data_IF_430557261730
#
_entry.id   IF_430557261730
#
_cell.length_a   1.000
_cell.length_b   1.000
_cell.length_c   1.000
_cell.angle_alpha   90.00
_cell.angle_beta   90.00
_cell.angle_gamma   90.00
#
_symmetry.space_group_name_H-M   'P 1'
#
loop_
_entity.id
_entity.type
_entity.pdbx_description
1 polymer ?
#
# COMPACT_ATOMS: atom_id res chain seq x y z
N UNK A 1 17.29 9.63 -21.48
CA UNK A 1 17.18 9.88 -20.80
C UNK A 1 16.51 9.87 -20.52
N UNK A 2 16.90 9.99 -20.85
CA UNK A 2 16.37 10.67 -20.59
C UNK A 2 15.88 11.43 -19.82
N UNK A 3 16.22 11.26 -19.96
CA UNK A 3 15.89 11.65 -19.66
C UNK A 3 15.49 12.66 -19.11
N UNK A 4 15.93 12.68 -19.34
CA UNK A 4 15.75 12.94 -18.47
C UNK A 4 15.31 13.37 -18.22
N UNK A 5 15.37 13.95 -18.18
CA UNK A 5 15.44 13.95 -17.11
C UNK A 5 15.61 15.15 -16.96
N UNK A 6 15.68 15.12 -16.86
CA UNK A 6 15.07 15.98 -16.38
C UNK A 6 15.02 15.96 -15.82
N UNK A 7 14.91 16.40 -16.04
CA UNK A 7 14.10 16.37 -15.72
C UNK A 7 13.84 16.49 -15.34
N UNK A 8 14.08 16.22 -15.14
CA UNK A 8 13.21 15.66 -14.56
C UNK A 8 13.13 16.12 -13.08
N UNK A 9 13.90 15.76 -13.29
CA UNK A 9 13.47 15.76 -12.02
C UNK A 9 12.84 16.35 -11.69
N UNK A 10 12.88 16.06 -10.91
CA UNK A 10 11.82 16.24 -10.29
C UNK A 10 10.39 15.38 -10.69
N UNK A 11 10.75 15.39 -12.01
CA UNK A 11 9.68 14.44 -12.75
C UNK A 11 9.50 13.00 -11.99
N UNK A 12 10.11 12.66 -11.36
CA UNK A 12 10.03 11.44 -10.38
C UNK A 12 8.88 11.28 -9.11
N UNK A 13 9.12 12.52 -8.58
CA UNK A 13 8.34 13.56 -7.51
C UNK A 13 7.11 13.53 -7.86
N UNK A 14 6.98 13.58 -9.23
CA UNK A 14 5.75 14.52 -9.37
C UNK A 14 4.79 12.96 -10.42
N UNK A 15 5.28 11.87 -10.32
CA UNK A 15 4.74 10.67 -10.11
C UNK A 15 4.40 9.62 -9.06
N UNK A 16 4.03 10.05 -8.43
CA UNK A 16 3.64 9.47 -7.03
C UNK A 16 2.81 8.43 -7.19
N UNK A 17 3.10 7.58 -8.23
CA UNK A 17 1.96 6.47 -8.87
C UNK A 17 2.22 5.05 -8.94
N UNK A 18 1.39 4.17 -8.02
CA UNK A 18 2.14 3.05 -8.06
C UNK A 18 0.82 2.30 -9.15
N UNK A 19 1.37 1.33 -9.81
CA UNK A 19 0.43 0.49 -11.08
C UNK A 19 0.90 -0.87 -10.54
N UNK A 20 0.01 -1.63 -10.40
CA UNK A 20 0.14 -3.03 -10.05
C UNK A 20 -1.11 -3.73 -10.67
N UNK A 21 -1.04 -4.49 -11.51
CA UNK A 21 -1.75 -4.88 -12.58
C UNK A 21 -3.01 -3.98 -13.08
N UNK A 22 -4.33 -4.08 -12.69
CA UNK A 22 -5.57 -3.82 -13.06
C UNK A 22 -5.41 -2.12 -11.51
N UNK A 23 -4.69 -2.11 -10.80
CA UNK A 23 -5.11 -1.06 -9.85
C UNK A 23 -3.70 0.11 -9.93
N UNK A 24 -4.39 1.16 -9.54
CA UNK A 24 -3.76 2.70 -9.94
C UNK A 24 -3.82 3.59 -8.55
N UNK A 25 -2.95 3.18 -7.80
CA UNK A 25 -2.73 4.46 -6.49
C UNK A 25 -1.94 5.60 -6.99
N UNK A 26 -2.64 6.61 -6.64
CA UNK A 26 -1.67 7.99 -6.75
C UNK A 26 -1.50 8.79 -5.56
N UNK A 27 -0.67 8.73 -4.86
CA UNK A 27 0.01 8.94 -3.74
C UNK A 27 -0.30 10.51 -3.53
N UNK A 28 -0.53 11.44 -4.65
CA UNK A 28 -0.80 12.71 -4.25
C UNK A 28 -2.13 13.09 -4.05
N UNK A 29 -3.00 12.14 -5.27
CA UNK A 29 -4.62 12.64 -4.45
C UNK A 29 -4.97 11.79 -3.67
N UNK A 30 -4.44 10.70 -2.86
CA UNK A 30 -4.64 9.53 -2.17
C UNK A 30 -5.88 8.88 -2.23
N UNK A 31 -6.10 8.32 -4.03
CA UNK A 31 -6.95 7.50 -4.77
C UNK A 31 -6.12 6.46 -4.87
N UNK A 32 -7.17 5.14 -5.00
CA UNK A 32 -6.97 3.99 -5.81
C UNK A 32 -8.10 3.33 -6.58
N UNK A 33 -7.65 2.96 -7.65
CA UNK A 33 -8.66 2.81 -8.93
C UNK A 33 -8.27 1.25 -9.61
N UNK A 34 -8.83 0.92 -9.64
CA UNK A 34 -9.36 -0.67 -10.25
C UNK A 34 -9.97 -0.87 -11.67
N UNK A 35 -9.59 -0.60 -12.68
CA UNK A 35 -10.12 -0.63 -14.18
C UNK A 35 -10.41 0.78 -14.27
N UNK A 36 -10.02 1.96 -13.76
CA UNK A 36 -10.49 2.78 -13.58
C UNK A 36 -11.80 3.39 -12.58
N UNK A 37 -11.83 2.67 -11.76
CA UNK A 37 -13.33 2.84 -10.86
C UNK A 37 -12.46 2.77 -9.38
N UNK A 38 -12.82 4.21 -9.14
CA UNK A 38 -12.57 4.73 -7.84
C UNK A 38 -13.02 3.71 -6.75
N UNK A 39 -12.02 3.18 -5.49
CA UNK A 39 -12.07 2.17 -4.46
C UNK A 39 -11.87 3.18 -3.24
N UNK A 40 -12.82 3.24 -2.53
CA UNK A 40 -12.73 4.06 -1.44
C UNK A 40 -11.71 3.89 -0.18
N UNK A 41 -11.04 4.55 -0.01
CA UNK A 41 -10.28 4.18 1.41
C UNK A 41 -10.09 5.48 2.38
N UNK A 42 -9.70 4.88 3.42
CA UNK A 42 -9.32 5.66 4.48
C UNK A 42 -7.80 5.91 4.32
N UNK A 43 -7.40 7.23 4.55
CA UNK A 43 -6.09 7.90 4.93
C UNK A 43 -4.70 6.22 5.24
N UNK A 44 -5.29 5.71 6.49
CA UNK A 44 -4.75 4.48 6.70
C UNK A 44 -4.56 3.72 5.97
N UNK A 45 -6.02 2.71 5.19
CA UNK A 45 -5.73 2.03 4.47
C UNK A 45 -5.20 2.17 3.39
N UNK A 46 -5.03 3.15 2.97
CA UNK A 46 -4.09 3.81 1.81
C UNK A 46 -2.83 3.40 2.02
N UNK A 47 -2.54 3.89 3.24
CA UNK A 47 -0.92 4.22 3.57
C UNK A 47 -0.33 3.42 3.39
N UNK A 48 -0.80 1.68 4.22
CA UNK A 48 -0.71 0.85 4.64
C UNK A 48 -0.23 -0.37 2.90
N UNK A 49 -1.42 0.19 2.31
CA UNK A 49 -1.39 -0.76 1.02
C UNK A 49 0.01 -0.10 0.17
N UNK A 50 0.16 1.19 0.10
CA UNK A 50 1.10 2.01 -0.71
C UNK A 50 2.35 1.53 -0.54
N UNK A 51 2.69 1.14 0.65
CA UNK A 51 3.64 1.11 2.00
C UNK A 51 4.00 -0.91 1.06
N UNK A 52 2.75 -1.46 1.49
CA UNK A 52 3.42 -3.06 1.26
C UNK A 52 3.50 -3.16 -0.41
N UNK A 53 2.98 -2.62 -0.93
CA UNK A 53 3.06 -2.44 -2.71
C UNK A 53 4.56 -1.55 -2.96
N UNK A 54 4.69 -0.67 -2.52
CA UNK A 54 5.68 -0.05 -2.68
C UNK A 54 7.10 -0.87 -2.63
N UNK A 55 7.29 -1.64 -1.68
CA UNK A 55 8.33 -2.97 -1.24
C UNK A 55 7.99 -4.33 -1.51
N UNK A 56 7.62 -4.88 -2.78
CA UNK A 56 6.62 -6.15 -2.90
C UNK A 56 8.44 -7.17 -1.87
N UNK A 57 7.16 -7.84 -1.50
CA UNK A 57 8.16 -9.37 -1.23
C UNK A 57 9.14 -9.13 0.62
N UNK A 58 8.71 -7.53 0.39
CA UNK A 58 9.49 -7.56 1.87
C UNK A 58 8.37 -8.01 2.99
N UNK A 59 8.70 -8.22 4.12
CA UNK A 59 7.84 -8.57 5.05
C UNK A 59 7.62 -7.79 6.12
N UNK A 60 6.57 -7.18 6.59
CA UNK A 60 6.72 -6.01 7.77
C UNK A 60 5.89 -6.37 8.69
N UNK A 61 6.47 -6.73 9.72
CA UNK A 61 5.96 -6.72 11.25
C UNK A 61 4.43 -6.21 11.80
N UNK A 62 3.87 -6.62 12.54
CA UNK A 62 2.93 -5.99 12.66
C UNK A 62 3.49 -4.62 13.58
N UNK A 63 4.58 -4.81 14.40
CA UNK A 63 5.15 -3.78 15.59
C UNK A 63 5.54 -2.64 14.46
N UNK A 64 6.10 -3.29 13.38
CA UNK A 64 6.64 -2.28 12.43
C UNK A 64 5.67 -1.41 11.59
N UNK A 65 4.07 -2.06 11.39
CA UNK A 65 3.16 -0.94 10.74
C UNK A 65 2.57 -0.58 11.69
N UNK A 66 2.38 -1.08 12.85
CA UNK A 66 1.57 -0.26 13.81
C UNK A 66 2.40 0.92 14.35
N UNK A 67 4.00 1.11 14.27
CA UNK A 67 4.33 1.74 15.01
C UNK A 67 4.75 3.03 13.73
N UNK A 68 4.62 2.76 12.47
CA UNK A 68 4.52 3.85 11.36
C UNK A 68 3.29 4.37 10.76
N UNK A 69 2.10 3.75 11.20
CA UNK A 69 0.81 4.14 10.98
C UNK A 69 -0.12 4.22 12.26
N UNK A 70 0.42 3.90 13.21
CA UNK A 70 -0.73 4.63 14.25
C UNK A 70 0.06 5.06 15.65
N UNK A 71 1.33 4.83 15.51
CA UNK A 71 2.32 5.70 16.73
C UNK A 71 2.28 4.89 17.89
N UNK A 72 3.16 5.62 18.68
CA UNK A 72 3.13 4.89 19.88
C UNK A 72 2.18 5.22 20.65
N UNK A 73 1.62 6.58 21.21
CA UNK A 73 0.68 6.54 21.71
C UNK A 73 -0.74 6.25 21.42
N UNK A 74 -0.83 5.66 20.45
CA UNK A 74 -2.74 5.15 19.76
C UNK A 74 -2.86 4.27 20.91
N UNK A 75 -2.40 3.97 21.82
CA UNK A 75 -3.41 2.56 22.94
C UNK A 75 -4.04 1.52 21.73
N UNK A 76 -3.89 1.28 20.88
CA UNK A 76 -4.61 0.08 19.64
C UNK A 76 -3.33 -0.41 19.88
N UNK A 77 -4.20 -2.16 19.94
CA UNK A 77 -3.48 -3.17 19.96
C UNK A 77 -2.73 -3.79 18.17
N UNK A 78 -2.06 -4.80 18.63
CA UNK A 78 -1.64 -5.40 17.04
C UNK A 78 -2.42 -6.02 16.43
N UNK A 79 -3.44 -6.31 16.78
CA UNK A 79 -5.03 -7.03 16.26
C UNK A 79 -5.40 -5.38 15.28
N UNK A 80 -5.31 -4.54 15.19
CA UNK A 80 -6.00 -3.44 14.78
C UNK A 80 -5.20 -3.36 13.19
N UNK A 81 -3.63 -3.40 12.99
CA UNK A 81 -3.20 -4.74 11.67
C UNK A 81 -3.90 -5.03 10.99
N UNK A 82 -4.60 -6.56 11.63
CA UNK A 82 -4.88 -7.63 11.04
C UNK A 82 -6.14 -6.73 10.70
N UNK A 83 -6.78 -6.47 11.80
CA UNK A 83 -8.09 -5.67 10.62
C UNK A 83 -8.34 -4.79 10.00
N UNK A 84 -7.13 -3.94 9.83
CA UNK A 84 -6.71 -3.20 8.16
C UNK A 84 -6.31 -3.98 6.97
N UNK A 85 -5.75 -4.79 7.39
CA UNK A 85 -5.10 -6.28 6.02
C UNK A 85 -6.54 -7.03 5.48
N UNK A 86 -7.52 -7.53 6.23
CA UNK A 86 -8.63 -7.88 6.23
C UNK A 86 -9.59 -6.94 5.05
N UNK A 87 -9.78 -6.00 5.38
CA UNK A 87 -10.67 -4.80 4.58
C UNK A 87 -9.74 -4.74 3.90
N UNK A 88 -8.32 -4.63 3.60
CA UNK A 88 -7.40 -4.53 2.03
C UNK A 88 -7.98 -5.53 1.13
N UNK A 89 -8.05 -6.42 1.94
CA UNK A 89 -7.98 -7.78 1.34
C UNK A 89 -9.29 -7.61 0.48
N UNK A 90 -10.47 -7.38 1.33
CA UNK A 90 -11.72 -7.07 0.44
C UNK A 90 -11.72 -6.20 -0.23
N UNK A 91 -11.56 -4.85 -0.23
CA UNK A 91 -11.70 -4.11 -1.15
C UNK A 91 -10.81 -3.89 -2.10
N UNK A 92 -9.63 -4.92 -2.19
CA UNK A 92 -8.72 -5.19 -3.43
C UNK A 92 -8.99 -6.24 -4.00
N UNK A 93 -10.00 -7.21 -3.55
CA UNK A 93 -10.57 -8.29 -4.01
C UNK A 93 -10.73 -8.91 -5.55
N UNK A 94 -10.64 -7.44 -6.03
CA UNK A 94 -10.93 -8.00 -7.60
C UNK A 94 -9.67 -7.49 -8.32
N UNK A 95 -8.49 -6.71 -7.34
CA UNK A 95 -7.33 -6.75 -8.57
C UNK A 95 -6.76 -8.13 -7.99
N UNK A 96 -6.26 -7.90 -9.64
CA UNK A 96 -5.47 -8.96 -10.14
C UNK A 96 -3.88 -9.31 -9.83
N UNK A 97 -3.43 -7.97 -9.52
CA UNK A 97 -2.07 -7.72 -9.53
C UNK A 97 -1.55 -7.70 -8.54
N UNK A 98 -1.92 -8.33 -7.31
CA UNK A 98 -0.96 -8.17 -6.30
C UNK A 98 -1.58 -9.47 -5.51
N UNK A 99 -1.18 -9.87 -4.11
CA UNK A 99 -1.61 -10.56 -3.28
C UNK A 99 -1.06 -10.12 -1.80
N UNK A 100 -1.61 -9.92 -0.65
CA UNK A 100 -1.14 -9.60 0.70
C UNK A 100 -1.35 -10.82 1.64
N UNK A 101 0.14 -11.50 1.60
CA UNK A 101 0.53 -12.94 2.45
C UNK A 101 0.59 -12.63 3.67
N UNK A 102 -0.05 -13.69 4.34
CA UNK A 102 0.39 -13.36 5.83
C UNK A 102 1.96 -14.63 5.96
N UNK A 103 2.53 -13.72 6.83
CA UNK A 103 3.98 -14.08 7.36
C UNK A 103 3.36 -14.39 8.49
N UNK A 104 3.34 -16.20 8.66
CA UNK A 104 2.69 -16.22 9.90
C UNK A 104 4.21 -16.06 11.26
N UNK A 105 3.07 -15.84 12.51
CA UNK A 105 4.12 -15.63 13.79
C UNK A 105 4.85 -13.89 13.37
N UNK A 106 5.11 -13.50 12.25
CA UNK A 106 5.76 -11.83 12.01
C UNK A 106 4.76 -11.50 11.45
N UNK A 107 4.23 -11.10 10.18
CA UNK A 107 3.21 -10.14 9.71
C UNK A 107 2.71 -10.53 8.68
N UNK A 108 2.99 -9.40 7.51
CA UNK A 108 2.31 -9.29 6.02
C UNK A 108 3.58 -8.92 5.24
N UNK A 109 3.25 -9.09 3.85
CA UNK A 109 4.30 -8.75 2.91
C UNK A 109 3.20 -8.66 1.82
N UNK A 110 3.78 -8.39 0.49
CA UNK A 110 2.78 -8.01 -0.68
C UNK A 110 3.70 -9.00 -1.88
N UNK A 111 2.85 -9.36 -2.75
CA UNK A 111 3.54 -10.39 -3.40
C UNK A 111 2.62 -10.07 -5.08
N UNK A 112 3.22 -9.69 -6.06
CA UNK A 112 3.06 -9.00 -7.28
C UNK A 112 2.67 -10.35 -7.86
N UNK A 113 1.72 -10.46 -8.45
CA UNK A 113 1.17 -11.66 -9.34
C UNK A 113 1.56 -11.44 -11.09
#
# INVERSE_FOLDING_TARGET
>A
MRVRALLRRSNIEMERKLIVGNLEMDADGMTATIDGEEIPVTTREFNILYKLLSYPKKTFTRAQLMDEFWGFDSGASLRAVDVYVTKLRDKFSTCDGFEIKTVRGLGYKAVLL
#
